data_IF_698875436257
#
_entry.id   IF_698875436257
#
_cell.length_a   1.000
_cell.length_b   1.000
_cell.length_c   1.000
_cell.angle_alpha   90.00
_cell.angle_beta   90.00
_cell.angle_gamma   90.00
#
_symmetry.space_group_name_H-M   'P 1'
#
loop_
_entity.id
_entity.type
_entity.pdbx_description
1 polymer ?
#
# COMPACT_ATOMS: atom_id res chain seq x y z
N UNK A 1 2.73 18.95 -5.92
CA UNK A 1 3.30 19.27 -7.36
C UNK A 1 3.49 17.49 -7.45
N UNK A 2 2.44 17.09 -8.61
CA UNK A 2 2.50 16.38 -9.21
C UNK A 2 3.64 15.80 -10.40
N UNK A 3 3.35 14.31 -10.80
CA UNK A 3 4.57 14.26 -11.64
C UNK A 3 5.56 12.70 -11.22
N UNK A 4 6.94 12.78 -12.13
CA UNK A 4 6.88 11.22 -12.40
C UNK A 4 8.26 11.38 -11.18
N UNK A 5 8.50 10.81 -10.26
CA UNK A 5 9.57 10.03 -9.36
C UNK A 5 11.05 10.33 -10.10
N UNK A 6 11.87 11.23 -9.75
CA UNK A 6 13.45 11.46 -10.69
C UNK A 6 14.18 10.45 -9.87
N UNK A 7 15.02 9.91 -11.30
CA UNK A 7 14.98 8.48 -11.33
C UNK A 7 16.89 8.36 -10.54
N UNK A 8 17.51 9.72 -10.63
CA UNK A 8 18.85 10.25 -10.47
C UNK A 8 18.41 10.46 -8.81
N UNK A 9 17.46 11.40 -8.38
CA UNK A 9 17.44 11.79 -6.73
C UNK A 9 16.69 10.11 -6.17
N UNK A 10 16.16 8.89 -6.95
CA UNK A 10 15.60 7.99 -6.42
C UNK A 10 17.00 7.05 -6.18
N UNK A 11 18.00 6.57 -7.51
CA UNK A 11 19.01 6.24 -7.47
C UNK A 11 20.17 6.48 -6.51
N UNK A 12 20.22 8.20 -6.09
CA UNK A 12 21.04 8.38 -5.17
C UNK A 12 20.97 7.75 -3.80
N UNK A 13 19.03 8.05 -3.38
CA UNK A 13 19.17 7.90 -2.44
C UNK A 13 19.03 6.32 -2.21
N UNK A 14 19.08 5.44 -2.92
CA UNK A 14 19.43 3.40 -3.08
C UNK A 14 20.76 3.59 -2.79
N UNK A 15 21.54 4.29 -3.13
CA UNK A 15 23.38 4.30 -2.62
C UNK A 15 23.60 4.70 -1.63
N UNK A 16 23.31 5.25 -1.06
CA UNK A 16 23.41 5.96 0.38
C UNK A 16 22.80 5.50 1.45
N UNK A 17 21.49 4.78 1.56
CA UNK A 17 20.70 3.60 2.15
C UNK A 17 21.37 1.87 2.19
N UNK A 18 21.78 2.33 1.00
CA UNK A 18 23.14 0.88 1.15
C UNK A 18 24.19 1.13 1.80
N UNK A 19 24.94 1.92 1.12
CA UNK A 19 26.26 2.29 1.87
C UNK A 19 25.87 2.24 3.62
N UNK A 20 25.06 3.19 4.53
CA UNK A 20 24.99 3.58 5.55
C UNK A 20 24.53 1.94 6.28
N UNK A 21 23.79 1.25 5.45
CA UNK A 21 23.12 -0.11 6.49
C UNK A 21 24.21 -0.96 6.18
N UNK A 22 25.24 -0.87 5.54
CA UNK A 22 26.83 -1.68 4.66
C UNK A 22 27.65 -1.44 5.83
N UNK A 23 28.04 -0.31 6.41
CA UNK A 23 28.48 0.36 6.84
C UNK A 23 28.55 0.15 8.42
N UNK A 24 27.26 0.76 8.84
CA UNK A 24 26.89 0.63 10.35
C UNK A 24 26.35 -0.64 10.38
N UNK A 25 25.62 -1.67 9.75
CA UNK A 25 24.86 -2.79 10.45
C UNK A 25 25.83 -4.43 9.66
N UNK A 26 25.16 -4.62 8.04
CA UNK A 26 26.20 -5.66 7.61
C UNK A 26 25.42 -5.18 5.81
N UNK A 27 26.10 -5.78 5.29
CA UNK A 27 25.61 -6.03 3.06
C UNK A 27 24.93 -6.53 3.33
N UNK A 28 23.60 -7.09 2.62
CA UNK A 28 22.84 -7.47 1.86
C UNK A 28 21.81 -8.24 3.50
N UNK A 29 21.56 -7.04 3.67
CA UNK A 29 20.45 -7.55 5.07
C UNK A 29 19.21 -7.13 4.50
N UNK A 30 18.90 -6.36 3.34
CA UNK A 30 17.08 -6.42 2.32
C UNK A 30 17.10 -7.14 0.64
N UNK A 31 16.22 -7.25 0.80
CA UNK A 31 15.65 -6.93 -0.74
C UNK A 31 14.95 -6.18 -0.89
N UNK A 32 15.31 -5.28 -2.01
CA UNK A 32 14.57 -4.40 -2.28
C UNK A 32 13.34 -4.31 -3.62
N UNK A 33 12.50 -4.06 -3.89
CA UNK A 33 11.71 -4.05 -4.68
C UNK A 33 10.58 -2.28 -5.03
N UNK A 34 11.08 -1.78 -6.02
CA UNK A 34 11.05 -0.45 -6.26
C UNK A 34 11.42 0.57 -4.79
N UNK A 35 10.58 1.02 -4.14
CA UNK A 35 10.87 1.66 -2.90
C UNK A 35 10.37 0.72 -1.68
N UNK A 36 10.32 -0.32 -1.68
CA UNK A 36 10.21 -1.78 -1.08
C UNK A 36 10.73 -2.34 -0.26
N UNK A 37 10.95 -2.60 0.84
CA UNK A 37 12.20 -2.97 1.39
C UNK A 37 11.46 -4.32 2.31
N UNK A 38 12.56 -5.49 1.99
CA UNK A 38 12.16 -6.83 2.72
C UNK A 38 13.33 -7.09 3.73
N UNK A 39 13.16 -7.17 4.89
CA UNK A 39 14.56 -7.85 5.57
C UNK A 39 14.68 -9.09 5.91
N UNK A 40 15.85 -9.44 5.95
CA UNK A 40 16.32 -10.52 6.20
C UNK A 40 16.35 -10.88 7.55
N UNK A 41 15.10 -11.05 7.84
CA UNK A 41 15.22 -10.71 9.77
C UNK A 41 15.82 -12.04 9.94
N UNK A 42 16.06 -13.52 9.93
CA UNK A 42 16.98 -13.98 10.61
C UNK A 42 18.24 -13.68 10.70
N UNK A 43 19.08 -13.04 9.35
CA UNK A 43 20.14 -12.28 9.75
C UNK A 43 20.11 -10.98 11.02
N UNK A 44 19.07 -10.26 11.06
CA UNK A 44 18.86 -9.37 12.43
C UNK A 44 19.13 -9.76 13.32
N UNK A 45 18.39 -10.84 13.09
CA UNK A 45 18.12 -11.63 15.06
C UNK A 45 19.27 -12.37 15.47
N UNK A 46 20.32 -13.06 14.22
CA UNK A 46 21.63 -13.48 14.35
C UNK A 46 22.68 -12.85 15.06
N UNK A 47 22.66 -11.13 14.27
CA UNK A 47 23.31 -10.15 15.02
C UNK A 47 23.13 -8.99 16.17
N UNK A 48 21.91 -9.64 16.55
CA UNK A 48 21.30 -9.27 17.60
C UNK A 48 20.50 -7.34 17.20
N UNK A 49 20.33 -7.19 15.95
CA UNK A 49 20.05 -6.14 15.60
C UNK A 49 18.34 -5.75 14.93
N UNK A 50 18.01 -4.85 15.73
CA UNK A 50 16.68 -4.56 15.78
C UNK A 50 16.05 -3.77 14.30
N UNK A 51 15.18 -3.95 13.65
CA UNK A 51 14.89 -3.71 12.67
C UNK A 51 14.32 -2.18 12.23
N UNK A 52 14.51 -1.56 13.42
CA UNK A 52 14.05 0.19 13.73
C UNK A 52 15.14 0.76 13.17
N UNK A 53 16.50 -0.04 13.43
CA UNK A 53 17.48 1.19 13.35
C UNK A 53 17.70 1.13 11.88
N UNK A 54 17.80 -0.14 10.83
CA UNK A 54 18.05 0.03 9.40
C UNK A 54 17.08 0.47 8.66
N UNK A 55 15.54 0.21 9.18
CA UNK A 55 14.63 1.30 8.45
C UNK A 55 14.57 2.73 8.76
N UNK A 56 15.30 3.02 10.11
CA UNK A 56 15.42 4.88 10.16
C UNK A 56 16.20 5.05 9.42
N UNK A 57 17.27 4.41 8.76
CA UNK A 57 18.05 4.98 7.92
C UNK A 57 17.23 4.95 6.15
N UNK A 58 16.67 3.93 6.02
CA UNK A 58 15.59 4.03 4.77
C UNK A 58 14.63 5.53 4.90
N UNK A 59 14.12 5.63 5.78
CA UNK A 59 12.74 6.80 6.26
C UNK A 59 13.95 8.05 6.57
N UNK A 60 15.29 8.26 6.47
CA UNK A 60 16.48 9.17 6.95
C UNK A 60 16.09 9.63 5.43
N UNK A 61 16.08 8.54 4.37
CA UNK A 61 17.14 9.45 3.19
C UNK A 61 15.68 9.04 1.97
N UNK A 62 15.24 8.34 1.78
CA UNK A 62 13.78 8.05 1.20
C UNK A 62 13.02 9.34 0.79
N UNK A 63 12.50 9.93 1.76
CA UNK A 63 11.64 11.31 2.10
C UNK A 63 12.47 12.73 1.17
N UNK A 64 13.29 12.31 0.92
CA UNK A 64 14.40 13.52 0.13
C UNK A 64 13.86 13.37 -0.83
N UNK A 65 13.56 12.31 -1.95
CA UNK A 65 13.39 12.04 -2.97
C UNK A 65 11.90 12.99 -3.06
N UNK A 66 12.30 14.12 -4.00
CA UNK A 66 10.95 14.67 -4.42
C UNK A 66 9.64 13.52 -5.13
N UNK A 67 8.69 13.71 -4.37
CA UNK A 67 7.57 12.93 -4.75
C UNK A 67 7.13 11.82 -4.04
N UNK A 68 8.23 11.57 -2.96
CA UNK A 68 7.81 10.40 -1.82
C UNK A 68 7.22 11.42 -0.78
N UNK A 69 6.16 11.30 0.13
CA UNK A 69 5.56 11.99 0.94
C UNK A 69 5.60 11.40 2.29
N UNK A 70 5.91 9.90 2.52
CA UNK A 70 5.93 9.06 4.12
C UNK A 70 6.63 8.17 3.36
N UNK A 71 7.20 7.54 4.59
CA UNK A 71 8.08 5.77 4.40
C UNK A 71 7.74 5.56 5.85
N UNK A 72 7.14 4.33 5.74
CA UNK A 72 6.18 3.73 6.82
C UNK A 72 7.07 2.04 7.09
N UNK A 73 7.34 2.16 8.17
CA UNK A 73 7.64 0.37 8.35
C UNK A 73 6.46 -0.16 8.07
N UNK A 74 6.25 -1.29 7.95
CA UNK A 74 4.80 -2.83 8.44
C UNK A 74 3.91 -2.33 9.63
N UNK A 75 4.99 -2.17 10.68
CA UNK A 75 4.12 -2.27 11.94
C UNK A 75 3.98 -0.76 12.33
N UNK A 76 4.58 0.34 11.94
CA UNK A 76 3.93 1.89 12.03
C UNK A 76 1.93 1.72 11.04
N UNK A 77 2.23 1.13 10.11
CA UNK A 77 0.88 1.12 9.19
C UNK A 77 -0.16 -0.04 10.67
N UNK A 78 0.55 -1.16 10.23
CA UNK A 78 -0.91 -2.14 11.29
C UNK A 78 -1.35 -1.05 12.83
N UNK A 79 -0.06 -0.23 13.46
CA UNK A 79 -0.65 -0.03 14.78
C UNK A 79 -0.84 1.36 14.83
N UNK A 80 -0.86 1.61 13.62
CA UNK A 80 -1.87 3.07 13.19
C UNK A 80 -3.59 3.07 13.31
N UNK A 81 -4.25 4.30 13.74
CA UNK A 81 -5.05 4.69 13.75
C UNK A 81 -5.72 4.31 12.44
N UNK A 82 -7.20 4.21 11.95
CA UNK A 82 -7.79 4.31 10.72
C UNK A 82 -8.78 5.11 10.99
N UNK A 83 -8.64 6.26 11.37
CA UNK A 83 -9.61 7.43 11.47
C UNK A 83 -9.22 8.29 9.89
N UNK A 84 -7.93 8.03 9.59
CA UNK A 84 -7.32 8.37 7.87
C UNK A 84 -7.88 8.03 7.58
N UNK A 85 -8.48 7.89 6.71
CA UNK A 85 -8.82 7.09 4.90
C UNK A 85 -7.38 6.70 4.49
N UNK A 86 -6.70 7.10 4.17
CA UNK A 86 -5.15 6.69 3.61
C UNK A 86 -4.43 5.88 4.40
N UNK A 87 -4.52 6.08 5.70
CA UNK A 87 -3.90 4.72 6.67
C UNK A 87 -4.49 3.76 6.44
N UNK A 88 -6.25 3.89 6.93
CA UNK A 88 -6.95 2.57 6.44
C UNK A 88 -6.71 1.80 5.65
N UNK A 89 -6.74 2.14 4.25
CA UNK A 89 -6.21 1.88 2.85
C UNK A 89 -5.39 1.18 2.75
N UNK A 90 -4.02 1.52 3.50
CA UNK A 90 -2.68 1.30 3.58
C UNK A 90 -2.27 0.14 4.19
N UNK A 91 -3.77 -0.06 5.85
CA UNK A 91 -3.25 -1.12 6.25
C UNK A 91 -4.22 -2.60 5.92
N UNK A 92 -5.42 -2.15 5.39
CA UNK A 92 -5.71 -3.11 4.61
C UNK A 92 -4.77 -3.33 3.27
N UNK A 93 -4.11 -2.83 2.70
CA UNK A 93 -2.84 -3.45 1.74
C UNK A 93 -1.83 -4.66 2.13
N UNK A 94 -1.90 -4.48 3.56
CA UNK A 94 -0.80 -5.15 4.30
C UNK A 94 -0.80 -6.35 4.72
N UNK A 95 -0.16 -7.51 4.01
CA UNK A 95 -0.52 -9.10 4.89
C UNK A 95 0.70 -9.33 5.79
N UNK A 96 1.02 -9.68 6.76
CA UNK A 96 1.94 -9.72 7.72
C UNK A 96 2.81 -10.13 7.28
N UNK A 97 2.85 -11.06 6.54
CA UNK A 97 3.98 -12.06 6.44
C UNK A 97 4.54 -12.06 5.13
N UNK A 98 3.73 -11.28 3.94
CA UNK A 98 3.92 -11.29 2.55
C UNK A 98 4.41 -9.49 1.81
N UNK A 99 3.98 -8.70 2.97
CA UNK A 99 4.16 -7.08 2.37
C UNK A 99 5.73 -6.61 3.42
N UNK A 100 6.03 -5.87 2.60
CA UNK A 100 7.50 -5.24 2.79
C UNK A 100 7.59 -4.92 4.58
N UNK A 101 8.55 -4.84 4.70
CA UNK A 101 8.80 -4.47 6.54
C UNK A 101 9.12 -2.86 5.85
N UNK A 102 9.54 -2.57 5.20
CA UNK A 102 9.25 0.21 5.35
C UNK A 102 8.49 -0.73 3.34
N UNK A 103 8.17 0.37 3.24
CA UNK A 103 7.23 0.88 2.30
C UNK A 103 7.09 2.61 2.06
N UNK A 104 7.12 2.91 0.93
CA UNK A 104 6.70 4.22 0.77
C UNK A 104 5.80 4.41 0.36
N UNK A 105 4.89 5.75 0.67
CA UNK A 105 3.85 6.19 0.16
C UNK A 105 4.27 7.39 -0.68
N UNK A 106 4.16 7.44 -1.86
CA UNK A 106 4.27 8.84 -3.29
C UNK A 106 2.93 9.76 -2.55
N UNK A 107 3.87 11.19 -2.76
CA UNK A 107 3.20 12.22 -2.88
C UNK A 107 1.52 12.10 -3.82
N UNK A 108 0.19 12.83 -3.44
CA UNK A 108 -0.98 12.23 -4.24
C UNK A 108 -0.32 13.53 -5.89
N UNK A 109 -0.25 12.46 -6.54
CA UNK A 109 -0.15 12.92 -8.38
C UNK A 109 0.68 12.07 -8.60
N UNK A 110 1.65 11.81 -8.07
CA UNK A 110 3.05 11.12 -8.54
C UNK A 110 3.27 9.61 -8.89
N UNK A 111 3.74 9.64 -9.90
CA UNK A 111 4.05 8.23 -10.05
C UNK A 111 5.52 7.53 -10.40
N UNK A 112 6.19 6.26 -10.08
CA UNK A 112 7.36 6.27 -10.56
C UNK A 112 7.24 6.19 -11.69
N UNK A 113 8.62 5.71 -12.78
CA UNK A 113 8.72 6.20 -13.97
C UNK A 113 8.78 4.89 -14.41
N UNK A 114 7.53 4.38 -15.21
CA UNK A 114 7.55 3.30 -16.25
C UNK A 114 8.08 3.77 -17.54
N UNK A 115 8.34 2.68 -18.68
CA UNK A 115 8.62 2.98 -20.13
C UNK A 115 7.08 3.41 -20.86
N UNK A 116 6.08 3.28 -20.55
CA UNK A 116 5.03 3.99 -21.15
C UNK A 116 4.14 4.82 -20.00
N UNK A 117 3.15 5.66 -20.93
CA UNK A 117 2.15 6.01 -20.31
C UNK A 117 2.14 6.58 -18.68
N UNK A 118 0.83 6.23 -18.01
CA UNK A 118 0.58 6.28 -16.42
C UNK A 118 0.65 4.84 -15.80
N UNK A 119 0.36 5.20 -13.90
CA UNK A 119 0.59 3.70 -13.63
C UNK A 119 -0.57 4.12 -12.49
N UNK A 120 -1.51 3.08 -11.68
CA UNK A 120 -1.80 3.09 -10.62
C UNK A 120 -1.25 2.45 -9.50
N UNK A 121 -2.05 2.54 -8.17
CA UNK A 121 -1.66 1.42 -7.12
C UNK A 121 -1.71 2.59 -5.85
N UNK A 122 -2.06 3.69 -5.64
CA UNK A 122 -1.40 4.82 -4.41
C UNK A 122 -2.94 4.77 -3.75
N UNK A 123 -3.01 4.76 -2.20
CA UNK A 123 -4.10 4.64 -1.80
C UNK A 123 -5.28 5.84 -1.84
N UNK A 124 -4.45 7.37 -2.76
CA UNK A 124 -5.64 8.15 -3.39
C UNK A 124 -6.77 7.77 -4.22
N UNK A 125 -7.66 8.58 -4.22
CA UNK A 125 -8.93 8.68 -4.19
C UNK A 125 -9.00 7.91 -5.94
N UNK A 126 -8.22 8.96 -6.89
CA UNK A 126 -8.16 8.85 -8.17
C UNK A 126 -7.73 7.08 -8.34
N UNK A 127 -7.27 6.47 -7.66
CA UNK A 127 -6.71 5.11 -7.80
C UNK A 127 -8.00 4.55 -7.56
N UNK A 128 -8.79 4.74 -6.31
CA UNK A 128 -9.66 3.64 -5.43
C UNK A 128 -10.70 4.12 -5.49
N UNK A 129 -11.51 5.12 -6.68
CA UNK A 129 -12.65 5.38 -6.61
C UNK A 129 -13.06 4.64 -7.73
N UNK A 130 -13.91 3.69 -8.38
CA UNK A 130 -14.21 2.63 -9.26
C UNK A 130 -15.64 2.68 -9.46
N UNK A 131 -16.41 2.71 -10.60
CA UNK A 131 -17.98 2.78 -10.60
C UNK A 131 -18.04 0.98 -10.32
N UNK A 132 -19.35 1.00 -9.75
CA UNK A 132 -20.04 -0.80 -9.69
C UNK A 132 -21.39 0.10 -9.79
N UNK A 133 -21.69 -1.62 -10.69
CA UNK A 133 -23.20 -1.36 -11.56
C UNK A 133 -23.30 -2.87 -11.32
N UNK A 134 -25.17 -2.39 -10.77
CA UNK A 134 -25.49 -3.83 -10.90
C UNK A 134 -26.72 -3.73 -11.92
N UNK A 135 -26.99 -4.56 -12.98
CA UNK A 135 -28.10 -4.85 -13.70
C UNK A 135 -28.62 -6.22 -13.41
N UNK A 136 -29.66 -5.89 -14.10
CA UNK A 136 -31.03 -6.98 -14.03
C UNK A 136 -32.30 -6.65 -15.03
N UNK A 137 -32.87 -7.60 -15.63
CA UNK A 137 -34.13 -7.65 -16.67
C UNK A 137 -35.16 -7.31 -15.53
N UNK A 138 -35.99 -6.18 -16.14
CA UNK A 138 -37.35 -5.45 -15.40
C UNK A 138 -36.62 -5.01 -14.10
N UNK A 139 -35.14 -4.79 -13.83
CA UNK A 139 -34.74 -3.81 -12.46
C UNK A 139 -34.80 -2.44 -12.82
N UNK A 140 -35.36 -1.28 -12.20
CA UNK A 140 -35.74 -0.40 -12.02
C UNK A 140 -34.08 0.43 -12.23
N UNK A 141 -33.99 1.79 -12.92
CA UNK A 141 -32.63 2.56 -12.48
C UNK A 141 -32.84 3.03 -11.35
N UNK A 142 -31.48 3.27 -10.38
CA UNK A 142 -31.40 3.22 -9.17
C UNK A 142 -30.23 4.20 -9.16
N UNK A 143 -29.72 4.98 -8.47
CA UNK A 143 -28.67 5.36 -8.55
C UNK A 143 -28.44 5.22 -6.56
N UNK A 144 -27.70 4.87 -5.96
CA UNK A 144 -27.11 4.65 -4.73
C UNK A 144 -25.76 5.62 -4.45
N UNK A 145 -25.59 6.87 -3.69
CA UNK A 145 -24.47 8.14 -3.34
C UNK A 145 -23.73 7.21 -2.28
N UNK A 146 -24.50 6.05 -1.12
CA UNK A 146 -23.39 5.85 0.26
C UNK A 146 -22.33 4.51 -0.30
N UNK A 147 -21.54 5.07 0.28
CA UNK A 147 -20.09 4.44 0.64
C UNK A 147 -20.25 2.87 -0.29
N UNK A 148 -19.92 2.53 -0.80
CA UNK A 148 -19.68 1.00 -1.06
C UNK A 148 -18.05 0.60 -0.79
N UNK A 149 -17.53 -0.23 -0.64
CA UNK A 149 -16.39 -0.97 -0.97
C UNK A 149 -16.64 -2.36 -1.95
N UNK A 150 -15.41 -2.50 -2.60
CA UNK A 150 -15.69 -3.09 -3.95
C UNK A 150 -15.58 -5.04 -2.90
N UNK A 151 -15.16 -5.10 -1.71
CA UNK A 151 -15.14 -6.18 -0.98
C UNK A 151 -16.70 -6.34 -0.96
N UNK A 152 -17.88 -5.76 -0.68
CA UNK A 152 -19.56 -5.51 -0.69
C UNK A 152 -19.73 -6.39 -1.98
N UNK A 153 -18.90 -6.66 -3.18
CA UNK A 153 -19.68 -6.81 -4.47
C UNK A 153 -20.10 -8.26 -3.99
N UNK A 154 -19.08 -9.25 -3.67
CA UNK A 154 -19.37 -10.81 -3.21
C UNK A 154 -20.74 -11.03 -2.56
N UNK A 155 -20.63 -10.74 -1.36
CA UNK A 155 -21.74 -10.90 -0.14
C UNK A 155 -23.25 -10.42 -0.87
N UNK A 156 -23.17 -9.49 -1.50
CA UNK A 156 -24.11 -8.63 -2.15
C UNK A 156 -24.72 -9.56 -3.53
N UNK A 157 -24.17 -10.19 -4.37
CA UNK A 157 -24.26 -11.27 -5.23
C UNK A 157 -24.97 -12.20 -4.59
N UNK A 158 -24.22 -13.07 -3.29
CA UNK A 158 -24.46 -14.10 -2.90
C UNK A 158 -26.22 -13.94 -2.45
N UNK A 159 -26.34 -12.94 -1.49
CA UNK A 159 -27.38 -12.45 -1.40
C UNK A 159 -28.54 -12.48 -2.23
N UNK A 160 -28.41 -11.71 -3.47
CA UNK A 160 -29.20 -11.90 -4.65
C UNK A 160 -29.67 -13.54 -4.87
N UNK A 161 -28.39 -14.35 -5.29
CA UNK A 161 -28.81 -15.67 -5.49
C UNK A 161 -29.28 -16.62 -4.43
N UNK A 162 -28.95 -15.95 -3.18
CA UNK A 162 -29.82 -16.67 -2.24
C UNK A 162 -28.48 -17.73 -1.64
N UNK A 163 -27.24 -17.41 -1.72
CA UNK A 163 -26.08 -18.38 -1.33
C UNK A 163 -25.98 -18.05 0.32
N UNK A 164 -25.28 -18.96 0.75
CA UNK A 164 -25.13 -18.85 1.97
C UNK A 164 -23.77 -17.46 2.14
N UNK A 165 -23.54 -16.78 2.97
CA UNK A 165 -22.58 -15.78 2.82
C UNK A 165 -21.36 -16.63 4.47
N UNK A 166 -19.97 -16.84 4.13
CA UNK A 166 -19.28 -17.23 5.25
C UNK A 166 -19.11 -15.99 6.22
N UNK A 167 -18.80 -16.22 7.54
CA UNK A 167 -18.90 -15.38 8.21
C UNK A 167 -17.26 -14.53 8.73
N UNK A 168 -16.36 -15.50 7.61
CA UNK A 168 -15.04 -14.45 7.23
C UNK A 168 -15.14 -13.57 6.18
N UNK A 169 -15.68 -12.70 5.62
CA UNK A 169 -16.10 -11.82 4.85
C UNK A 169 -15.45 -10.50 5.22
N UNK A 170 -14.94 -9.48 4.68
CA UNK A 170 -14.67 -8.37 5.34
C UNK A 170 -15.55 -7.24 4.18
N UNK A 171 -16.33 -7.11 3.21
CA UNK A 171 -17.31 -6.49 2.83
C UNK A 171 -19.02 -6.61 3.34
N UNK A 172 -19.75 -6.04 3.16
CA UNK A 172 -21.21 -6.28 3.61
C UNK A 172 -22.33 -5.93 2.07
N UNK A 173 -23.47 -6.82 2.43
CA UNK A 173 -24.59 -6.55 1.92
C UNK A 173 -24.30 -4.94 1.37
N UNK A 174 -24.54 -4.79 0.13
CA UNK A 174 -25.51 -3.45 -0.21
C UNK A 174 -26.46 -3.34 -0.27
N UNK A 175 -27.43 -2.17 0.05
CA UNK A 175 -29.26 -2.31 -0.26
C UNK A 175 -29.57 -2.00 -1.78
N UNK A 176 -28.93 -2.58 -2.31
CA UNK A 176 -29.54 -2.36 -3.53
C UNK A 176 -30.86 -2.55 -4.34
N UNK A 177 -31.80 -2.98 -3.37
CA UNK A 177 -33.21 -3.12 -3.91
C UNK A 177 -33.52 -1.80 -3.91
#
# INVERSE_FOLDING_TARGET
KSGRIDRDELNEAYEWIEDEIAEVYAKNLFVRDGTNYFFNLGKLKKRNTQLSGPAGIIKKYLPKVNGIEKVFTKQEILDADTTDKIIRRMKNMIHPERSPDVLALLSSGNIYRTPYGTGHGTPYDYDTHVPLLFSRKNRPERQVSDHAATVDIAPTIGHILSIPIPDNVDGKILKIE
#
